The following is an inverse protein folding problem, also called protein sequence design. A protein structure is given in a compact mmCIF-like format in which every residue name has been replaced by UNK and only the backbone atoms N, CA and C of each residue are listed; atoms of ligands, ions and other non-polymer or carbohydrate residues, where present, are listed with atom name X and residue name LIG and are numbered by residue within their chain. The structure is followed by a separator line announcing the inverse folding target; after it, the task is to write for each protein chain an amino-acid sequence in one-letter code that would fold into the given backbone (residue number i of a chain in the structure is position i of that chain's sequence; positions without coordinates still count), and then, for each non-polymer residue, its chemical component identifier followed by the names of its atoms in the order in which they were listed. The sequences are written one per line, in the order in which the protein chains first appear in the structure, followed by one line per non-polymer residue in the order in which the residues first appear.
data_IF_720044084536
#
_entry.id   IF_720044084536
#
_cell.length_a   1.000
_cell.length_b   1.000
_cell.length_c   1.000
_cell.angle_alpha   90.00
_cell.angle_beta   90.00
_cell.angle_gamma   90.00
#
_symmetry.space_group_name_H-M   'P 1'
#
loop_
_entity.id
_entity.type
_entity.pdbx_description
1 polymer ?
#
# COMPACT_ATOMS: atom_id res chain seq x y z
N UNK A 1 -58.49 23.86 -36.20
CA UNK A 1 -57.73 22.50 -36.14
C UNK A 1 -56.63 22.38 -35.46
N UNK A 2 -56.83 22.52 -34.33
CA UNK A 2 -56.43 21.49 -33.17
C UNK A 2 -55.47 20.40 -33.35
N UNK A 3 -54.48 20.78 -32.62
CA UNK A 3 -53.49 19.91 -31.64
C UNK A 3 -52.98 18.70 -32.19
N UNK A 4 -51.92 18.37 -31.58
CA UNK A 4 -51.41 16.97 -30.80
C UNK A 4 -49.67 17.13 -30.38
N UNK A 5 -49.41 17.48 -29.41
CA UNK A 5 -47.60 17.45 -29.17
C UNK A 5 -47.53 16.03 -28.01
N UNK A 6 -46.78 15.14 -29.03
CA UNK A 6 -46.92 14.16 -27.87
C UNK A 6 -45.96 13.94 -26.96
N UNK A 7 -46.01 14.24 -25.73
CA UNK A 7 -45.07 14.11 -24.25
C UNK A 7 -44.65 12.15 -24.76
N UNK A 8 -43.49 12.61 -24.44
CA UNK A 8 -42.77 11.04 -24.43
C UNK A 8 -42.85 10.82 -22.76
N UNK A 9 -43.55 9.45 -22.18
CA UNK A 9 -43.60 9.39 -20.76
C UNK A 9 -42.31 9.05 -20.11
N UNK A 10 -41.92 9.80 -18.85
CA UNK A 10 -40.88 9.63 -18.17
C UNK A 10 -41.09 8.05 -17.28
N UNK A 11 -39.35 7.71 -17.49
CA UNK A 11 -39.66 5.64 -16.27
C UNK A 11 -39.88 6.07 -15.70
N UNK A 12 -41.13 4.90 -15.78
CA UNK A 12 -41.78 4.67 -14.32
C UNK A 12 -40.92 4.06 -13.34
N UNK A 13 -39.74 4.81 -12.94
CA UNK A 13 -39.08 3.77 -11.32
C UNK A 13 -40.31 3.21 -10.54
N UNK A 14 -40.63 2.10 -10.25
CA UNK A 14 -41.68 1.13 -9.49
C UNK A 14 -40.80 1.75 -8.03
N UNK A 15 -41.50 2.13 -6.97
CA UNK A 15 -41.61 2.00 -5.67
C UNK A 15 -40.88 0.74 -4.83
N UNK A 16 -40.55 -0.18 -6.09
CA UNK A 16 -40.14 -2.02 -5.32
C UNK A 16 -38.58 -1.35 -5.53
N UNK A 17 -37.97 -0.65 -6.54
CA UNK A 17 -36.06 -1.06 -6.91
C UNK A 17 -35.99 -0.26 -5.77
N UNK A 18 -36.14 1.20 -5.38
CA UNK A 18 -35.63 1.79 -4.55
C UNK A 18 -36.27 1.35 -3.04
N UNK A 19 -37.01 1.10 -2.81
CA UNK A 19 -36.74 -0.64 -1.40
C UNK A 19 -36.09 -1.25 -1.32
N UNK A 20 -35.39 -1.96 -3.01
CA UNK A 20 -34.49 -3.49 -2.92
C UNK A 20 -32.65 -2.37 -2.92
N UNK A 21 -32.87 -1.38 -3.28
CA UNK A 21 -31.82 -0.53 -3.34
C UNK A 21 -31.37 -0.01 -2.16
N UNK A 22 -31.80 0.78 -1.42
CA UNK A 22 -31.99 1.44 -0.14
C UNK A 22 -32.15 -0.18 0.80
N UNK A 23 -32.64 -1.22 0.68
CA UNK A 23 -31.67 -2.13 1.40
C UNK A 23 -30.92 -3.33 1.39
N UNK A 24 -30.21 -3.20 0.02
CA UNK A 24 -28.85 -3.62 -0.05
C UNK A 24 -27.86 -2.29 0.54
N UNK A 25 -28.01 -1.27 0.24
CA UNK A 25 -26.98 0.04 0.77
C UNK A 25 -26.79 0.17 2.03
N UNK A 26 -27.87 -0.02 2.90
CA UNK A 26 -28.51 -0.55 4.31
C UNK A 26 -27.13 -1.91 4.83
N UNK A 27 -27.54 -2.98 4.03
CA UNK A 27 -26.71 -4.14 4.88
C UNK A 27 -25.30 -3.74 4.29
N UNK A 28 -25.13 -3.02 3.14
CA UNK A 28 -23.40 -2.97 2.77
C UNK A 28 -22.47 -1.87 3.80
N UNK A 29 -23.27 -1.11 4.59
CA UNK A 29 -23.00 -0.13 5.42
C UNK A 29 -23.22 -0.77 6.86
N UNK A 30 -24.39 -2.14 7.19
CA UNK A 30 -23.96 -2.74 8.40
C UNK A 30 -22.87 -3.33 8.10
N UNK A 31 -22.47 -4.70 7.29
CA UNK A 31 -21.33 -5.19 6.87
C UNK A 31 -19.87 -4.86 7.07
N UNK A 32 -19.76 -3.24 6.22
CA UNK A 32 -18.91 -2.37 6.72
C UNK A 32 -18.18 -2.11 7.73
N UNK A 33 -19.41 -1.59 8.65
CA UNK A 33 -19.22 -1.72 10.22
C UNK A 33 -19.13 -2.47 10.91
N UNK A 34 -19.16 -3.67 10.20
CA UNK A 34 -18.96 -4.60 11.23
C UNK A 34 -17.33 -5.42 11.02
N UNK A 35 -17.16 -5.54 9.95
CA UNK A 35 -16.05 -5.22 9.44
C UNK A 35 -14.51 -4.71 9.77
N UNK A 36 -14.99 -3.54 9.96
CA UNK A 36 -14.32 -2.33 10.67
C UNK A 36 -13.78 -2.62 12.21
N UNK A 37 -15.20 -2.46 12.94
CA UNK A 37 -15.28 -2.89 13.96
C UNK A 37 -14.15 -4.46 14.26
N UNK A 38 -14.43 -5.51 14.03
CA UNK A 38 -13.62 -6.66 13.70
C UNK A 38 -11.74 -6.37 13.35
N UNK A 39 -11.53 -5.70 12.92
CA UNK A 39 -10.11 -5.48 12.26
C UNK A 39 -9.91 -4.42 13.13
N UNK A 40 -10.20 -3.39 13.64
CA UNK A 40 -9.64 -1.98 14.76
C UNK A 40 -9.39 -3.30 16.12
N UNK A 41 -10.24 -4.07 16.37
CA UNK A 41 -10.40 -4.64 17.77
C UNK A 41 -9.10 -6.05 17.19
N UNK A 42 -8.98 -6.26 16.03
CA UNK A 42 -7.70 -7.49 16.05
C UNK A 42 -6.72 -6.29 16.39
N UNK A 43 -6.44 -5.47 15.74
CA UNK A 43 -5.19 -4.28 15.86
C UNK A 43 -4.87 -4.24 17.33
N UNK A 44 -5.98 -3.56 17.93
CA UNK A 44 -5.44 -3.29 19.33
C UNK A 44 -4.90 -4.73 20.36
N UNK A 45 -5.48 -5.84 19.66
CA UNK A 45 -5.18 -7.08 20.55
C UNK A 45 -3.65 -7.66 19.56
N UNK A 46 -3.37 -7.03 18.99
CA UNK A 46 -2.06 -7.64 18.13
C UNK A 46 -0.84 -6.68 18.88
N UNK A 47 -1.27 -5.51 19.20
CA UNK A 47 -0.32 -5.03 19.92
C UNK A 47 0.08 -4.99 21.41
N UNK A 48 -0.55 -6.44 21.76
CA UNK A 48 -0.56 -6.71 23.04
C UNK A 48 0.08 -8.06 22.96
N UNK A 49 -0.51 -8.96 22.13
CA UNK A 49 -0.30 -10.31 22.68
C UNK A 49 -0.16 -10.82 20.33
N UNK A 50 1.04 -12.08 20.79
CA UNK A 50 1.00 -12.52 19.27
C UNK A 50 -0.45 -13.03 18.59
N UNK A 51 -0.70 -13.27 17.64
CA UNK A 51 -2.02 -13.28 16.56
C UNK A 51 -2.52 -14.70 17.15
N UNK A 52 -1.72 -15.84 17.92
CA UNK A 52 -2.19 -17.28 17.63
C UNK A 52 -2.40 -17.62 19.50
N UNK A 53 -2.61 -16.35 20.06
CA UNK A 53 -2.96 -16.01 21.64
C UNK A 53 -4.18 -15.07 21.53
N UNK A 54 -4.90 -15.01 20.17
CA UNK A 54 -5.75 -14.34 20.40
C UNK A 54 -6.83 -15.15 19.81
N UNK A 55 -8.23 -15.28 20.66
CA UNK A 55 -9.22 -16.01 20.82
C UNK A 55 -10.24 -15.57 19.92
N UNK A 56 -11.43 -16.45 19.65
CA UNK A 56 -12.69 -15.40 18.62
C UNK A 56 -13.72 -14.81 19.67
N UNK A 57 -13.62 -15.45 21.31
CA UNK A 57 -14.26 -14.86 21.86
C UNK A 57 -13.94 -13.48 22.50
N UNK A 58 -12.53 -13.59 22.68
CA UNK A 58 -11.83 -12.09 22.96
C UNK A 58 -12.16 -10.98 22.22
N UNK A 59 -11.91 -11.54 20.90
CA UNK A 59 -11.90 -10.45 19.57
C UNK A 59 -13.64 -10.25 19.63
N UNK A 60 -14.46 -10.94 19.42
CA UNK A 60 -15.86 -10.49 19.48
C UNK A 60 -16.60 -9.94 20.53
N UNK A 61 -15.77 -9.99 21.84
CA UNK A 61 -15.80 -9.48 23.30
C UNK A 61 -16.05 -7.53 22.63
N UNK A 62 -14.41 -7.25 22.64
CA UNK A 62 -13.79 -6.56 22.55
C UNK A 62 -14.22 -5.58 20.97
N UNK A 63 -14.58 -6.26 19.70
CA UNK A 63 -15.53 -5.91 19.02
C UNK A 63 -17.09 -5.43 19.08
N UNK A 64 -17.77 -5.98 20.18
CA UNK A 64 -19.19 -5.79 20.62
C UNK A 64 -20.27 -6.63 19.35
N UNK A 65 -19.70 -7.68 18.93
CA UNK A 65 -20.13 -8.56 17.90
C UNK A 65 -20.10 -10.17 18.39
N UNK A 66 -21.45 -10.46 17.90
CA UNK A 66 -21.68 -11.69 18.28
C UNK A 66 -20.57 -12.91 17.40
N UNK A 67 -20.53 -13.80 18.10
CA UNK A 67 -19.59 -15.06 17.62
C UNK A 67 -20.42 -15.77 15.94
N UNK A 68 -21.84 -15.51 16.53
CA UNK A 68 -22.18 -15.84 14.93
C UNK A 68 -22.06 -15.12 13.84
N UNK A 69 -22.10 -13.74 14.16
CA UNK A 69 -21.97 -12.57 13.43
C UNK A 69 -20.29 -12.88 12.68
N UNK A 70 -19.71 -13.24 13.50
CA UNK A 70 -17.95 -13.03 13.39
C UNK A 70 -17.96 -14.10 12.07
N UNK A 71 -18.36 -15.04 12.22
CA UNK A 71 -18.18 -16.83 11.37
C UNK A 71 -19.60 -16.13 9.80
N UNK A 72 -20.06 -14.94 9.86
CA UNK A 72 -20.53 -14.28 8.49
C UNK A 72 -19.49 -13.65 7.52
N UNK A 73 -18.51 -13.38 8.15
CA UNK A 73 -17.21 -12.33 7.62
C UNK A 73 -16.06 -13.18 7.80
N UNK A 74 -15.85 -14.31 8.83
CA UNK A 74 -14.24 -15.18 8.69
C UNK A 74 -14.57 -16.56 9.32
N UNK A 75 -13.64 -17.44 8.75
CA UNK A 75 -13.71 -18.70 9.07
C UNK A 75 -13.06 -18.53 10.01
N UNK A 76 -11.92 -17.87 10.57
CA UNK A 76 -11.18 -18.20 11.71
C UNK A 76 -10.46 -16.31 11.61
N UNK A 77 -9.35 -16.56 13.12
CA UNK A 77 -8.55 -15.27 12.80
C UNK A 77 -7.76 -14.53 11.83
N UNK A 78 -7.09 -16.26 11.31
CA UNK A 78 -6.14 -15.97 10.67
C UNK A 78 -6.71 -15.25 9.45
N UNK A 79 -8.09 -15.84 8.75
CA UNK A 79 -8.63 -14.81 7.90
C UNK A 79 -8.83 -13.78 8.02
N UNK A 80 -9.45 -13.44 9.06
CA UNK A 80 -9.43 -12.01 9.61
C UNK A 80 -8.17 -11.09 9.19
N UNK A 81 -6.92 -11.66 9.82
CA UNK A 81 -5.82 -10.89 9.63
C UNK A 81 -5.33 -10.79 8.49
N UNK A 82 -5.50 -11.91 7.60
CA UNK A 82 -5.61 -12.18 6.06
C UNK A 82 -5.92 -10.64 5.37
N UNK A 83 -7.40 -10.71 5.71
CA UNK A 83 -7.78 -9.66 5.21
C UNK A 83 -7.62 -8.31 5.30
N UNK A 84 -7.56 -7.77 6.64
CA UNK A 84 -6.68 -6.60 7.17
C UNK A 84 -5.22 -6.35 6.30
N UNK A 85 -4.43 -7.67 6.18
CA UNK A 85 -3.24 -7.39 5.86
C UNK A 85 -3.16 -6.78 4.01
N UNK A 86 -4.54 -7.90 3.38
CA UNK A 86 -4.65 -7.71 2.04
C UNK A 86 -5.32 -5.87 1.50
N UNK A 87 -6.41 -5.41 2.38
CA UNK A 87 -6.98 -4.22 2.65
C UNK A 87 -5.86 -3.03 2.59
N UNK A 88 -4.37 -3.63 3.64
CA UNK A 88 -3.89 -2.54 4.21
C UNK A 88 -2.66 -2.42 2.44
N UNK A 89 -2.45 -3.89 1.94
CA UNK A 89 -1.42 -3.75 0.56
C UNK A 89 -1.93 -3.24 -0.19
N UNK A 90 -3.60 -3.22 -0.61
CA UNK A 90 -4.36 -2.54 -1.44
C UNK A 90 -4.54 -1.38 -1.66
N UNK A 91 -4.40 -0.80 -0.22
CA UNK A 91 -4.30 0.64 -0.16
C UNK A 91 -2.81 1.30 0.39
N UNK A 92 -1.88 0.78 0.12
CA UNK A 92 -0.38 0.75 -0.24
C UNK A 92 -0.38 0.72 -1.56
N UNK A 93 -0.62 -0.11 -2.34
CA UNK A 93 -0.24 -0.23 -3.57
C UNK A 93 -0.98 0.51 -4.33
N UNK A 94 -2.14 1.37 -4.17
CA UNK A 94 -2.91 2.62 -4.55
C UNK A 94 -1.88 3.69 -4.43
N UNK A 95 -1.13 4.18 -3.15
CA UNK A 95 -0.73 5.14 -3.09
C UNK A 95 0.52 4.94 -3.93
N UNK A 96 1.53 3.66 -3.91
CA UNK A 96 2.55 3.86 -4.72
C UNK A 96 2.38 3.88 -6.22
N UNK A 97 0.99 3.27 -6.68
CA UNK A 97 0.55 3.83 -8.56
C UNK A 97 0.24 4.66 -8.76
N UNK A 98 -0.26 5.75 -8.05
CA UNK A 98 -0.50 7.33 -7.85
C UNK A 98 0.75 7.75 -7.93
N UNK A 99 1.90 7.51 -7.14
CA UNK A 99 3.22 8.08 -6.80
C UNK A 99 4.33 7.49 -7.24
N UNK A 100 4.55 6.44 -8.97
CA UNK A 100 5.56 6.29 -9.09
C UNK A 100 4.93 6.06 -10.40
N UNK A 101 3.76 6.12 -11.10
CA UNK A 101 3.95 6.09 -12.29
C UNK A 101 3.80 7.77 -13.01
N UNK A 102 5.09 7.87 -13.68
CA UNK A 102 5.59 8.70 -14.68
C UNK A 102 6.12 7.39 -15.53
N UNK A 103 5.67 7.65 -16.74
CA UNK A 103 5.43 6.56 -17.59
C UNK A 103 6.56 5.97 -18.09
N UNK A 104 8.19 6.71 -17.89
CA UNK A 104 9.59 6.18 -18.48
C UNK A 104 10.18 6.04 -17.28
N UNK A 105 10.34 6.44 -16.05
CA UNK A 105 11.58 6.53 -14.78
C UNK A 105 10.83 5.11 -14.24
N UNK A 106 11.90 4.65 -13.07
CA UNK A 106 12.35 3.67 -12.04
C UNK A 106 11.33 4.25 -10.89
N UNK A 107 11.51 5.62 -10.56
CA UNK A 107 11.45 6.44 -9.99
C UNK A 107 10.69 7.91 -10.55
N UNK A 108 9.35 8.58 -9.37
CA UNK A 108 8.96 9.76 -10.17
C UNK A 108 10.25 10.73 -9.34
N UNK A 109 10.66 11.33 -10.13
CA UNK A 109 11.48 12.28 -9.78
C UNK A 109 11.02 13.84 -10.23
N UNK A 110 11.10 14.61 -8.98
CA UNK A 110 10.94 15.90 -8.87
C UNK A 110 12.02 16.70 -8.16
N UNK A 111 12.06 18.05 -9.10
CA UNK A 111 13.00 18.42 -8.59
C UNK A 111 12.31 20.53 -8.17
N UNK A 112 12.38 20.27 -7.03
CA UNK A 112 12.04 21.50 -6.52
C UNK A 112 12.70 23.12 -6.90
N UNK A 113 11.59 24.15 -6.92
CA UNK A 113 12.29 25.83 -7.34
C UNK A 113 13.61 26.01 -6.45
N UNK A 114 14.76 25.34 -5.81
CA UNK A 114 15.85 25.41 -5.16
C UNK A 114 16.58 24.43 -5.77
N UNK A 115 15.89 23.47 -6.65
CA UNK A 115 17.05 22.86 -7.22
C UNK A 115 17.24 21.26 -6.22
N UNK A 116 16.30 21.16 -5.65
CA UNK A 116 16.42 19.62 -4.55
C UNK A 116 15.78 18.57 -5.30
N UNK A 117 16.26 17.49 -5.38
CA UNK A 117 15.68 16.00 -5.82
C UNK A 117 14.63 15.61 -4.83
N UNK A 118 13.00 15.39 -5.07
CA UNK A 118 12.39 14.71 -4.29
C UNK A 118 11.62 13.57 -4.69
N UNK A 119 11.57 12.53 -4.06
CA UNK A 119 10.80 11.43 -4.65
C UNK A 119 9.13 11.38 -4.01
N UNK A 120 8.38 11.80 -4.55
CA UNK A 120 7.27 12.03 -3.84
C UNK A 120 6.40 10.76 -3.30
N UNK A 121 6.61 9.48 -4.49
CA UNK A 121 6.31 8.29 -3.83
C UNK A 121 6.91 7.78 -2.41
N UNK A 122 8.32 8.14 -1.93
CA UNK A 122 9.01 7.93 -0.74
C UNK A 122 8.39 8.28 0.67
N UNK A 123 7.99 9.91 0.45
CA UNK A 123 7.36 10.93 1.58
C UNK A 123 6.21 10.04 1.49
N UNK A 124 5.26 9.51 0.79
CA UNK A 124 3.57 8.69 0.81
C UNK A 124 4.37 7.71 1.34
N UNK A 125 5.50 6.81 1.25
CA UNK A 125 5.01 5.67 2.09
C UNK A 125 5.44 5.95 3.37
N UNK A 126 6.61 7.02 4.11
CA UNK A 126 6.76 7.76 5.52
C UNK A 126 4.83 7.59 5.75
N UNK A 127 4.15 8.94 5.05
CA UNK A 127 3.34 9.57 5.40
C UNK A 127 2.13 8.47 5.94
N UNK A 128 2.10 6.90 4.86
CA UNK A 128 1.19 5.73 5.04
C UNK A 128 1.47 5.35 6.55
N UNK A 129 2.69 5.30 6.85
CA UNK A 129 2.97 4.59 7.78
C UNK A 129 3.01 5.36 8.97
N UNK A 130 3.07 6.81 8.84
CA UNK A 130 2.49 7.94 10.22
C UNK A 130 0.90 7.89 10.33
N UNK A 131 0.53 7.76 9.13
CA UNK A 131 -1.36 7.99 9.31
C UNK A 131 -1.99 6.50 9.88
N UNK A 132 -1.00 5.27 9.69
CA UNK A 132 -1.24 3.95 10.52
C UNK A 132 -0.43 3.38 11.30
N UNK A 133 0.24 3.81 12.22
CA UNK A 133 1.17 3.75 12.82
C UNK A 133 1.05 1.87 13.67
N UNK A 134 -0.25 2.05 14.38
CA UNK A 134 -0.44 0.83 14.99
C UNK A 134 -0.44 -0.71 14.17
N UNK A 135 -0.81 -0.34 12.89
CA UNK A 135 -1.39 -1.53 11.98
C UNK A 135 0.14 -1.76 11.17
N UNK A 136 0.62 -0.79 10.96
CA UNK A 136 2.64 -0.82 10.02
C UNK A 136 3.55 -1.66 11.36
N UNK A 137 3.65 -1.10 12.45
CA UNK A 137 4.14 -1.95 13.47
C UNK A 137 3.94 -3.52 13.74
N UNK A 138 2.36 -3.78 13.45
CA UNK A 138 2.11 -4.96 13.68
C UNK A 138 2.68 -6.36 12.45
N UNK A 139 1.66 -5.48 11.02
CA UNK A 139 2.39 -6.02 9.67
C UNK A 139 3.72 -6.08 9.68
N UNK A 140 4.87 -5.35 10.29
CA UNK A 140 6.00 -5.06 10.15
C UNK A 140 7.11 -6.07 11.05
N UNK A 141 6.65 -5.83 11.95
CA UNK A 141 7.48 -6.84 13.02
C UNK A 141 6.57 -8.27 13.37
N UNK A 142 5.90 -8.49 12.76
CA UNK A 142 5.19 -9.70 12.58
C UNK A 142 6.03 -10.89 11.41
N UNK A 143 6.51 -12.14 12.12
CA UNK A 143 6.93 -12.79 11.28
C UNK A 143 5.68 -14.11 10.32
N UNK A 144 4.27 -13.65 10.82
CA UNK A 144 3.40 -14.41 9.87
C UNK A 144 2.93 -13.82 8.98
N UNK A 145 3.22 -12.26 8.62
CA UNK A 145 2.72 -11.33 7.96
C UNK A 145 3.49 -11.50 6.43
N UNK A 146 2.95 -10.88 5.16
CA UNK A 146 3.68 -11.15 3.62
C UNK A 146 3.69 -9.81 3.31
N UNK A 147 3.15 -8.81 4.33
CA UNK A 147 2.91 -7.00 3.66
C UNK A 147 4.35 -6.89 2.87
N UNK A 148 5.24 -7.05 4.02
CA UNK A 148 6.74 -6.35 3.24
C UNK A 148 6.61 -6.97 2.26
N UNK A 149 6.93 -8.38 2.16
CA UNK A 149 7.48 -9.11 0.62
C UNK A 149 6.94 -8.87 0.01
N UNK A 150 5.18 -8.60 -0.09
CA UNK A 150 4.60 -8.58 -1.35
C UNK A 150 5.15 -6.41 -1.81
N UNK A 151 4.93 -6.00 -1.23
CA UNK A 151 5.88 -4.81 -1.61
C UNK A 151 6.99 -4.62 -2.34
N UNK A 152 7.74 -5.72 -1.49
CA UNK A 152 9.29 -5.51 -2.78
C UNK A 152 9.33 -6.55 -3.81
N UNK A 153 8.51 -7.57 -3.47
CA UNK A 153 8.56 -8.80 -4.67
C UNK A 153 7.62 -7.39 -6.16
N UNK A 154 6.68 -7.29 -5.41
CA UNK A 154 5.79 -5.91 -6.84
C UNK A 154 7.13 -4.73 -7.53
N UNK A 155 7.48 -4.03 -6.46
CA UNK A 155 8.94 -3.40 -6.81
C UNK A 155 10.24 -3.81 -7.50
N UNK A 156 10.40 -4.84 -6.92
CA UNK A 156 11.40 -5.78 -7.88
C UNK A 156 11.03 -6.05 -9.51
N UNK A 157 9.55 -6.69 -9.30
CA UNK A 157 8.92 -7.12 -10.76
C UNK A 157 8.68 -5.95 -11.71
N UNK A 158 8.65 -4.75 -11.05
CA UNK A 158 8.18 -3.62 -11.79
C UNK A 158 9.42 -3.33 -12.38
N UNK A 159 10.51 -3.39 -11.33
CA UNK A 159 12.17 -2.74 -11.97
C UNK A 159 12.63 -3.31 -12.95
N UNK A 160 12.66 -4.60 -12.71
CA UNK A 160 13.30 -5.66 -14.00
C UNK A 160 12.28 -5.84 -15.22
N UNK A 161 11.07 -5.55 -14.89
CA UNK A 161 10.51 -5.34 -16.48
C UNK A 161 10.46 -3.77 -17.27
N UNK A 162 10.81 -2.95 -16.34
CA UNK A 162 11.13 -1.94 -17.31
C UNK A 162 12.92 -2.26 -17.60
N UNK A 163 13.67 -2.67 -17.41
CA UNK A 163 14.92 -2.42 -17.52
C UNK A 163 15.34 -3.70 -18.18
N UNK A 164 14.40 -4.98 -18.40
CA UNK A 164 14.70 -5.61 -19.28
C UNK A 164 14.76 -5.39 -20.50
N UNK A 165 14.32 -4.47 -21.23
CA UNK A 165 14.18 -4.17 -22.43
C UNK A 165 15.74 -3.21 -23.10
N UNK A 166 16.47 -2.79 -22.03
CA UNK A 166 17.56 -1.53 -22.35
C UNK A 166 19.05 -2.18 -21.38
N UNK A 167 18.64 -3.51 -20.90
CA UNK A 167 20.20 -3.46 -20.41
C UNK A 167 20.52 -5.61 -20.59
N UNK A 168 21.49 -5.84 -20.84
CA UNK A 168 21.66 -7.26 -21.09
C UNK A 168 21.92 -8.29 -20.14
N UNK A 169 21.79 -9.40 -19.82
CA UNK A 169 21.72 -10.43 -18.96
C UNK A 169 22.48 -10.01 -17.86
N UNK A 170 23.68 -9.24 -18.18
CA UNK A 170 24.82 -9.20 -16.42
C UNK A 170 24.46 -7.81 -15.88
N UNK A 171 24.12 -6.67 -16.95
CA UNK A 171 23.74 -5.64 -16.50
C UNK A 171 22.13 -6.26 -15.29
N UNK A 172 21.50 -6.75 -16.04
CA UNK A 172 20.18 -6.83 -15.47
C UNK A 172 20.44 -7.56 -13.69
N UNK A 173 21.40 -8.14 -13.58
CA UNK A 173 21.63 -9.17 -12.39
C UNK A 173 22.62 -7.94 -11.64
N UNK A 174 22.85 -6.96 -11.96
CA UNK A 174 23.82 -5.81 -11.27
C UNK A 174 22.72 -4.79 -10.30
N UNK A 175 21.66 -4.88 -11.30
CA UNK A 175 20.04 -3.86 -11.04
C UNK A 175 19.57 -4.59 -10.09
N UNK A 176 19.47 -6.02 -10.15
CA UNK A 176 18.57 -6.87 -8.80
C UNK A 176 19.30 -6.47 -7.85
N UNK A 177 20.74 -6.58 -7.62
CA UNK A 177 21.44 -6.81 -6.38
C UNK A 177 21.52 -5.19 -6.05
N UNK A 178 21.61 -4.10 -6.78
CA UNK A 178 21.36 -2.77 -5.77
C UNK A 178 19.97 -2.36 -5.39
N UNK A 179 18.37 -3.10 -5.91
CA UNK A 179 17.57 -2.89 -5.97
C UNK A 179 17.59 -3.39 -4.31
N UNK A 180 17.77 -4.81 -3.74
CA UNK A 180 17.77 -5.28 -2.67
C UNK A 180 18.91 -4.42 -1.82
N UNK A 181 19.90 -3.92 -1.96
CA UNK A 181 20.72 -2.96 -1.36
C UNK A 181 19.85 -1.92 -1.01
N UNK A 182 19.27 -1.07 -1.82
CA UNK A 182 18.51 0.23 -1.32
C UNK A 182 17.45 -0.20 -1.01
N UNK A 183 16.45 -1.22 -1.07
CA UNK A 183 15.17 -1.98 -0.38
C UNK A 183 15.70 -2.06 1.18
N UNK A 184 15.96 -3.06 1.14
CA UNK A 184 17.01 -3.30 2.70
C UNK A 184 17.65 -1.71 3.54
N UNK A 185 17.94 -1.21 2.73
CA UNK A 185 18.60 -0.23 3.35
C UNK A 185 17.47 0.55 3.81
N UNK A 186 16.69 1.02 3.31
CA UNK A 186 14.87 1.68 3.58
C UNK A 186 13.93 1.02 4.29
N UNK A 187 14.48 -0.54 4.44
CA UNK A 187 13.26 -1.30 5.57
C UNK A 187 14.22 -0.79 6.66
N UNK A 188 15.36 -0.79 6.71
CA UNK A 188 16.24 -0.31 8.14
C UNK A 188 15.62 0.98 8.93
N UNK A 189 15.69 1.76 7.76
CA UNK A 189 15.21 3.30 8.28
C UNK A 189 14.02 3.40 8.69
N UNK A 190 12.55 2.31 8.29
CA UNK A 190 11.64 2.21 8.50
C UNK A 190 11.55 1.59 9.44
N UNK A 191 12.19 0.48 9.77
CA UNK A 191 12.55 -0.30 11.41
C UNK A 191 12.81 0.40 12.76
N UNK A 192 13.95 0.81 12.00
CA UNK A 192 14.56 2.06 13.37
C UNK A 192 13.68 3.01 13.60
N UNK A 193 13.09 3.95 12.88
CA UNK A 193 12.56 5.00 13.19
C UNK A 193 10.95 4.71 14.04
N UNK A 194 10.32 3.16 13.77
CA UNK A 194 9.26 2.80 14.11
C UNK A 194 9.52 2.40 15.65
N UNK A 195 10.74 1.55 16.46
CA UNK A 195 11.69 1.13 17.16
C UNK A 195 12.30 2.11 18.29
N UNK A 196 11.92 3.25 17.78
CA UNK A 196 12.50 4.63 18.27
C UNK A 196 11.26 5.27 18.92
N UNK A 197 10.00 4.98 18.53
CA UNK A 197 8.52 6.04 18.72
C UNK A 197 8.52 6.64 17.60
N UNK A 198 8.87 6.92 16.71
CA UNK A 198 8.91 7.87 15.14
C UNK A 198 9.42 9.41 16.11
N UNK A 199 10.53 9.27 16.41
CA UNK A 199 11.06 10.83 16.88
C UNK A 199 11.12 11.90 16.29
N UNK A 200 12.07 10.88 14.88
CA UNK A 200 11.67 12.35 13.70
C UNK A 200 10.44 12.18 12.65
N UNK A 201 10.22 13.38 12.52
CA UNK A 201 9.06 14.12 11.29
C UNK A 201 9.32 12.96 10.27
N UNK A 202 8.36 12.75 9.76
CA UNK A 202 8.01 12.26 8.27
C UNK A 202 8.80 12.86 7.22
N UNK A 203 8.82 14.38 7.22
CA UNK A 203 9.63 14.96 6.35
C UNK A 203 10.88 14.81 6.68
N UNK A 204 11.55 14.26 7.98
CA UNK A 204 13.08 14.37 8.77
C UNK A 204 13.66 12.96 8.00
N UNK A 205 12.66 12.22 8.25
CA UNK A 205 12.90 10.53 7.90
C UNK A 205 12.72 10.37 6.20
N UNK A 206 11.90 11.14 5.39
CA UNK A 206 11.52 11.20 4.06
C UNK A 206 13.01 12.11 3.31
N UNK A 207 13.41 12.85 3.78
CA UNK A 207 14.72 13.86 3.31
C UNK A 207 16.24 12.56 3.50
N UNK A 208 15.86 11.51 4.50
CA UNK A 208 17.54 10.75 5.28
C UNK A 208 17.23 9.34 4.02
N UNK A 209 15.94 9.25 4.21
CA UNK A 209 15.65 8.37 3.18
C UNK A 209 16.36 8.24 1.72
N UNK A 210 15.59 9.87 1.00
CA UNK A 210 15.71 10.05 -0.16
C UNK A 210 17.64 10.41 -0.63
N UNK A 211 18.37 10.97 0.28
CA UNK A 211 19.53 11.19 0.25
C UNK A 211 20.46 9.67 0.19
N UNK A 212 19.70 8.63 0.91
CA UNK A 212 20.62 7.36 0.87
C UNK A 212 20.05 6.88 -0.72
N UNK A 213 18.89 6.82 -1.02
CA UNK A 213 18.12 5.92 -2.30
C UNK A 213 19.32 6.58 -3.58
N UNK A 214 18.98 8.18 -3.46
CA UNK A 214 20.02 8.80 -4.23
C UNK A 214 21.18 8.41 -4.28
N UNK A 215 21.97 8.57 -3.49
CA UNK A 215 23.45 8.05 -3.68
C UNK A 215 24.18 6.66 -3.80
N UNK A 216 22.82 5.84 -3.68
CA UNK A 216 22.95 4.70 -3.93
C UNK A 216 22.18 4.07 -5.47
N UNK A 217 21.84 4.56 -5.93
CA UNK A 217 20.87 5.05 -7.27
C UNK A 217 22.27 5.76 -8.42
N UNK A 218 23.70 6.14 -7.98
CA UNK A 218 24.75 6.45 -9.13
C UNK A 218 25.12 5.58 -9.78
N UNK A 219 24.93 4.54 -9.70
CA UNK A 219 25.23 3.18 -10.34
C UNK A 219 24.65 3.33 -11.77
N UNK A 220 23.48 3.33 -12.12
CA UNK A 220 22.53 3.76 -13.31
C UNK A 220 22.73 4.57 -13.82
N UNK A 221 22.98 5.76 -13.47
CA UNK A 221 24.00 6.91 -14.12
C UNK A 221 25.13 6.30 -14.79
N UNK A 222 26.08 5.33 -14.16
CA UNK A 222 27.22 5.34 -14.72
C UNK A 222 27.14 4.24 -16.26
N UNK A 223 25.97 3.40 -15.64
CA UNK A 223 26.05 2.54 -17.04
C UNK A 223 25.69 2.85 -17.96
N UNK A 224 24.51 3.75 -17.86
CA UNK A 224 23.63 4.43 -19.22
C UNK A 224 25.43 5.09 -19.89
N UNK A 225 26.14 5.92 -19.16
CA UNK A 225 27.27 7.15 -19.85
C UNK A 225 27.76 5.68 -20.51
N UNK A 226 28.15 4.51 -20.15
CA UNK A 226 29.35 3.51 -20.62
C UNK A 226 28.81 2.85 -21.90
N UNK A 227 27.22 2.91 -21.80
CA UNK A 227 26.84 2.71 -23.13
C UNK A 227 26.69 3.86 -24.16
N UNK A 228 26.56 4.67 -24.05
CA UNK A 228 26.78 5.92 -24.76
C UNK A 228 28.57 6.14 -25.43
N UNK A 229 29.22 5.96 -24.59
CA UNK A 229 30.53 6.22 -24.79
C UNK A 229 31.42 4.75 -26.05
N UNK A 230 30.55 3.87 -26.27
CA UNK A 230 31.51 2.86 -26.79
C UNK A 230 30.42 2.98 -28.26
N UNK A 231 29.52 4.00 -28.40
CA UNK A 231 29.07 4.57 -29.89
C UNK A 231 29.63 5.99 -30.55
N UNK A 232 31.01 6.03 -30.61
CA UNK A 232 31.65 6.27 -30.87
C UNK A 232 32.98 7.17 -31.15
N UNK A 233 33.94 7.21 -32.30
CA UNK A 233 34.09 6.22 -33.75
C UNK A 233 34.79 5.18 -33.99
#
# INVERSE_FOLDING_TARGET
MTTSSAKNPAPHFTANEQTKQTGRKRDDRRTRRTVDALQKSLIKLLLKKSLRDITITELTELADISRTTFYLHYTDINDLFSNLEDDTYKRFEKIIHESLVDSSMILHIEVDKSGNVQLPGIYEVFKFIDDNTDLCIILLTNPDSTFLSRIWEEGRTTLMNKTASTHNGKANRAVEYYYYAIANGVRGLIEHWLETGMKESVDEVYRISTDYILHNLSFLQRESTQQKGIAQP
#
